data_IF_675869610281
#
_entry.id   IF_675869610281
#
_cell.length_a   1.000
_cell.length_b   1.000
_cell.length_c   1.000
_cell.angle_alpha   90.00
_cell.angle_beta   90.00
_cell.angle_gamma   90.00
#
_symmetry.space_group_name_H-M   'P 1'
#
loop_
_entity.id
_entity.type
_entity.pdbx_description
1 polymer ?
#
# COMPACT_ATOMS: atom_id res chain seq x y z
N UNK A 1 -14.74 1.66 34.66
CA UNK A 1 -14.82 3.25 34.47
C UNK A 1 -13.26 3.31 34.64
N UNK A 2 -11.83 3.27 35.12
CA UNK A 2 -10.26 3.13 34.84
C UNK A 2 -10.26 3.10 33.28
N UNK A 3 -10.83 1.71 33.05
CA UNK A 3 -10.77 1.65 31.56
C UNK A 3 -10.68 2.57 30.32
N UNK A 4 -11.84 3.09 30.62
CA UNK A 4 -12.43 4.59 29.86
C UNK A 4 -11.35 6.05 29.70
N UNK A 5 -10.78 5.53 30.97
CA UNK A 5 -9.98 7.16 31.46
C UNK A 5 -8.44 6.48 30.72
N UNK A 6 -8.34 5.55 30.60
CA UNK A 6 -6.57 4.95 30.08
C UNK A 6 -6.88 4.74 28.52
N UNK A 7 -7.89 5.30 28.18
CA UNK A 7 -8.09 4.83 26.30
C UNK A 7 -7.61 5.16 25.39
N UNK A 8 -6.73 6.35 25.86
CA UNK A 8 -5.57 7.55 25.24
C UNK A 8 -4.40 6.55 24.95
N UNK A 9 -3.89 5.61 25.71
CA UNK A 9 -2.59 5.14 25.56
C UNK A 9 -2.95 3.67 25.29
N UNK A 10 -4.18 2.89 24.84
CA UNK A 10 -4.24 1.48 25.11
C UNK A 10 -3.71 0.93 23.61
N UNK A 11 -3.70 1.53 22.42
CA UNK A 11 -3.09 1.53 21.09
C UNK A 11 -1.68 1.01 21.55
N UNK A 12 -0.92 2.01 21.64
CA UNK A 12 0.39 2.25 21.92
C UNK A 12 0.89 0.92 22.84
N UNK A 13 0.39 1.27 24.06
CA UNK A 13 0.69 0.21 24.91
C UNK A 13 0.23 -1.30 25.16
N UNK A 14 -0.75 -1.54 24.59
CA UNK A 14 -0.91 -3.11 23.80
C UNK A 14 0.17 -3.53 22.66
N UNK A 15 0.21 -2.27 22.07
CA UNK A 15 1.17 -2.79 20.94
C UNK A 15 2.67 -2.98 21.16
N UNK A 16 3.42 -2.13 22.11
CA UNK A 16 4.58 -2.83 23.08
C UNK A 16 4.46 -3.87 23.84
N UNK A 17 3.51 -4.00 24.73
CA UNK A 17 3.46 -5.49 25.95
C UNK A 17 2.44 -6.15 25.23
N UNK A 18 2.60 -6.33 24.20
CA UNK A 18 1.87 -7.82 23.71
C UNK A 18 1.78 -9.10 24.61
N UNK A 19 2.88 -9.15 25.18
CA UNK A 19 3.23 -10.06 26.35
C UNK A 19 1.90 -10.32 27.56
N UNK A 20 1.78 -8.99 27.74
CA UNK A 20 0.36 -8.91 28.72
C UNK A 20 -0.58 -9.39 29.15
N UNK A 21 -1.40 -9.38 27.37
CA UNK A 21 -2.19 -10.62 27.24
C UNK A 21 -2.04 -12.18 27.75
N UNK A 22 -1.01 -12.49 27.50
CA UNK A 22 -0.46 -14.01 28.06
C UNK A 22 -0.77 -13.94 29.66
N UNK A 23 -0.43 -12.86 30.20
CA UNK A 23 -0.02 -13.15 31.71
C UNK A 23 -1.58 -12.70 32.66
N UNK A 24 -2.54 -12.36 32.09
CA UNK A 24 -4.14 -12.27 32.24
C UNK A 24 -4.71 -13.50 32.34
N UNK A 25 -4.36 -14.32 33.71
CA UNK A 25 -5.15 -15.74 33.84
C UNK A 25 -6.09 -15.53 34.88
N UNK A 26 -7.34 -15.82 34.61
CA UNK A 26 -8.16 -17.06 33.19
C UNK A 26 -8.74 -16.14 32.31
N UNK A 27 -8.47 -15.41 32.08
CA UNK A 27 -8.90 -14.26 30.67
C UNK A 27 -8.52 -14.57 29.59
N UNK A 28 -6.98 -14.72 29.77
CA UNK A 28 -6.36 -15.71 28.28
C UNK A 28 -6.92 -16.75 27.61
N UNK A 29 -7.58 -17.96 28.41
CA UNK A 29 -7.87 -19.26 27.89
C UNK A 29 -9.19 -19.16 27.19
N UNK A 30 -10.00 -18.25 27.96
CA UNK A 30 -11.40 -18.01 27.70
C UNK A 30 -11.38 -17.08 26.30
N UNK A 31 -10.26 -16.13 26.49
CA UNK A 31 -10.46 -15.05 24.91
C UNK A 31 -9.78 -16.09 23.67
N UNK A 32 -8.99 -17.15 24.36
CA UNK A 32 -8.17 -18.11 22.90
C UNK A 32 -9.37 -18.67 22.70
N UNK A 33 -10.23 -19.46 23.75
CA UNK A 33 -11.24 -20.35 23.05
C UNK A 33 -12.29 -19.94 22.22
N UNK A 34 -12.75 -18.42 23.02
CA UNK A 34 -13.70 -17.87 22.32
C UNK A 34 -13.31 -17.26 20.82
N UNK A 35 -12.29 -17.21 20.59
CA UNK A 35 -11.46 -17.04 19.22
C UNK A 35 -11.26 -18.05 18.57
N UNK A 36 -10.79 -19.26 19.03
CA UNK A 36 -11.08 -20.35 18.29
C UNK A 36 -12.49 -20.95 17.52
N UNK A 37 -13.22 -20.73 18.57
CA UNK A 37 -14.73 -20.74 17.65
C UNK A 37 -15.33 -19.87 17.36
N UNK A 38 -14.87 -18.68 17.34
CA UNK A 38 -15.11 -17.40 16.04
C UNK A 38 -14.21 -18.18 14.94
N UNK A 39 -13.02 -18.53 14.58
CA UNK A 39 -12.34 -18.80 13.71
C UNK A 39 -13.11 -20.31 13.13
N UNK A 40 -13.65 -20.86 13.99
CA UNK A 40 -14.12 -22.16 13.20
C UNK A 40 -15.43 -22.35 12.67
N UNK A 41 -16.37 -21.18 13.70
CA UNK A 41 -17.30 -20.94 12.95
C UNK A 41 -17.56 -20.19 11.53
N UNK A 42 -16.76 -19.03 12.03
CA UNK A 42 -16.10 -18.54 10.27
C UNK A 42 -15.85 -19.22 9.28
N UNK A 43 -15.51 -20.37 9.58
CA UNK A 43 -14.93 -21.52 8.49
C UNK A 43 -16.40 -22.32 8.36
N UNK A 44 -16.91 -22.52 9.23
CA UNK A 44 -18.28 -23.30 8.86
C UNK A 44 -19.04 -22.47 7.80
N UNK A 45 -18.87 -21.17 7.93
CA UNK A 45 -19.96 -19.90 7.23
C UNK A 45 -18.78 -19.81 5.54
N UNK A 46 -18.13 -20.03 5.44
CA UNK A 46 -17.43 -19.80 4.62
C UNK A 46 -17.38 -20.16 3.24
N UNK A 47 -17.85 -19.26 2.22
CA UNK A 47 -17.81 -19.93 0.62
C UNK A 47 -17.34 -21.17 0.90
N UNK A 48 -18.27 -22.27 0.15
CA UNK A 48 -17.60 -23.41 0.24
C UNK A 48 -16.81 -23.15 -1.78
N UNK A 49 -17.30 -22.04 -2.54
CA UNK A 49 -16.95 -21.98 -3.69
C UNK A 49 -15.98 -20.89 -3.84
N UNK A 50 -15.07 -20.40 -4.36
CA UNK A 50 -14.21 -19.25 -4.69
C UNK A 50 -15.48 -18.66 -6.06
N UNK A 51 -15.80 -17.00 -5.14
CA UNK A 51 -16.40 -15.89 -6.11
C UNK A 51 -15.51 -15.58 -6.94
N UNK A 52 -15.83 -15.68 -8.49
CA UNK A 52 -15.11 -15.66 -9.60
C UNK A 52 -15.57 -14.04 -9.78
N UNK A 53 -14.93 -13.04 -10.17
CA UNK A 53 -15.41 -11.94 -10.70
C UNK A 53 -14.74 -11.45 -12.11
N UNK A 54 -14.96 -10.56 -12.41
CA UNK A 54 -14.85 -9.87 -14.05
C UNK A 54 -14.40 -10.85 -14.97
N UNK A 55 -15.86 -12.17 -14.73
CA UNK A 55 -15.17 -13.30 -15.98
C UNK A 55 -15.64 -13.34 -17.46
N UNK A 56 -16.20 -11.95 -17.90
CA UNK A 56 -16.48 -10.98 -19.10
C UNK A 56 -14.91 -10.07 -19.14
N UNK A 57 -14.09 -9.92 -18.25
CA UNK A 57 -12.71 -9.55 -18.70
C UNK A 57 -11.79 -9.94 -20.25
N UNK A 58 -11.90 -8.64 -21.27
CA UNK A 58 -11.34 -9.04 -22.21
C UNK A 58 -10.02 -8.12 -22.35
N UNK A 59 -9.19 -8.11 -22.77
CA UNK A 59 -7.91 -6.98 -23.32
C UNK A 59 -8.58 -6.63 -24.91
N UNK A 60 -8.77 -5.49 -24.77
CA UNK A 60 -9.31 -4.99 -26.21
C UNK A 60 -8.05 -4.39 -26.76
N UNK A 61 -6.73 -4.41 -26.61
CA UNK A 61 -5.92 -3.91 -27.52
C UNK A 61 -5.03 -5.04 -27.73
N UNK A 62 -4.54 -5.70 -28.97
CA UNK A 62 -3.94 -6.25 -29.23
C UNK A 62 -2.07 -6.18 -28.80
N UNK A 63 -1.90 -7.32 -27.37
CA UNK A 63 -0.37 -7.05 -27.14
C UNK A 63 0.57 -7.44 -27.64
N UNK A 64 0.36 -7.75 -29.04
CA UNK A 64 1.19 -8.04 -29.42
C UNK A 64 2.03 -7.37 -30.66
N UNK A 65 0.84 -6.17 -30.88
CA UNK A 65 0.78 -5.28 -31.90
C UNK A 65 1.16 -3.77 -31.26
N UNK A 66 1.44 -3.52 -30.09
CA UNK A 66 1.52 -2.72 -29.31
C UNK A 66 3.00 -2.65 -28.86
N UNK A 67 3.24 -1.57 -28.29
CA UNK A 67 3.91 -1.52 -27.10
C UNK A 67 3.74 -2.27 -25.69
N UNK A 68 4.61 -2.80 -25.32
CA UNK A 68 4.30 -3.74 -24.36
C UNK A 68 3.97 -2.72 -22.66
N UNK A 69 3.10 -2.52 -21.97
CA UNK A 69 3.01 -1.86 -20.59
C UNK A 69 3.77 -2.66 -19.72
N UNK A 70 4.50 -1.85 -19.29
CA UNK A 70 4.94 -1.65 -17.62
C UNK A 70 4.65 -0.70 -16.44
N UNK A 71 3.85 -1.62 -15.29
CA UNK A 71 3.38 -0.36 -14.55
C UNK A 71 3.55 -0.86 -13.68
N UNK A 72 3.66 -0.22 -12.10
CA UNK A 72 4.27 -0.11 -11.09
C UNK A 72 3.10 0.69 -10.29
N UNK A 73 2.72 -0.36 -9.30
CA UNK A 73 1.26 -0.15 -8.08
C UNK A 73 2.89 -0.03 -6.82
N UNK A 74 2.54 0.77 -6.13
CA UNK A 74 3.33 1.23 -4.85
C UNK A 74 2.25 0.95 -3.58
N UNK A 75 2.06 0.17 -3.34
CA UNK A 75 0.77 -0.03 -2.03
C UNK A 75 1.91 1.12 -1.10
N UNK A 76 1.60 2.69 -0.36
CA UNK A 76 2.10 2.75 0.23
C UNK A 76 1.71 2.48 2.27
N UNK A 77 2.50 2.95 2.60
CA UNK A 77 2.36 2.49 4.27
C UNK A 77 1.89 3.54 5.04
N UNK A 78 0.49 3.67 5.81
CA UNK A 78 0.87 4.84 6.83
C UNK A 78 1.48 6.24 6.38
N UNK A 79 0.74 6.68 4.75
CA UNK A 79 1.19 7.88 4.55
C UNK A 79 0.15 8.56 4.44
N UNK A 80 -0.08 9.99 5.10
CA UNK A 80 -1.20 10.99 5.72
C UNK A 80 -0.98 11.76 4.30
N UNK A 81 -2.33 12.11 3.56
CA UNK A 81 -2.45 13.04 2.87
C UNK A 81 -2.26 14.70 3.31
N UNK A 82 -3.06 14.91 4.23
CA UNK A 82 -2.79 15.92 4.87
C UNK A 82 -1.08 16.55 5.02
N UNK A 83 -0.10 15.55 4.96
CA UNK A 83 1.06 15.79 5.43
C UNK A 83 2.01 15.66 4.14
N UNK A 84 1.12 15.60 2.73
CA UNK A 84 1.86 15.96 1.56
C UNK A 84 2.09 17.72 0.84
N UNK A 85 3.24 17.97 0.92
CA UNK A 85 3.44 19.49 0.87
C UNK A 85 2.91 19.43 -0.45
N UNK A 86 2.05 19.18 -1.90
CA UNK A 86 1.51 19.31 -2.66
C UNK A 86 0.25 19.35 -2.18
N UNK A 87 -0.14 19.39 -1.42
CA UNK A 87 -1.53 19.18 -0.80
C UNK A 87 -2.02 20.48 0.34
N UNK A 88 -0.68 21.17 0.33
CA UNK A 88 -0.73 22.54 0.91
C UNK A 88 -0.16 22.19 2.58
N UNK A 89 0.81 21.34 2.55
CA UNK A 89 0.82 21.14 4.16
C UNK A 89 2.41 22.13 3.70
N UNK A 90 2.86 22.87 5.13
CA UNK A 90 3.89 23.53 5.40
C UNK A 90 4.84 23.58 5.59
N UNK A 91 5.60 21.42 5.63
CA UNK A 91 6.46 21.46 5.41
C UNK A 91 7.11 20.81 3.93
N UNK A 92 8.35 20.68 3.52
CA UNK A 92 8.65 19.74 2.33
C UNK A 92 8.85 18.74 2.73
N UNK A 93 7.81 17.86 2.10
CA UNK A 93 8.04 16.04 2.55
C UNK A 93 7.83 15.29 1.36
N UNK A 94 7.72 15.76 0.67
CA UNK A 94 8.34 15.06 -1.15
C UNK A 94 8.76 16.37 -2.04
N UNK A 95 9.89 16.72 -1.88
CA UNK A 95 10.42 17.28 -2.82
C UNK A 95 10.83 16.98 -4.24
N UNK A 96 11.14 15.51 -4.28
CA UNK A 96 11.81 14.80 -5.17
C UNK A 96 10.35 14.74 -6.42
N UNK A 97 9.60 14.50 -6.01
CA UNK A 97 8.36 14.06 -6.46
C UNK A 97 7.92 15.63 -7.35
N UNK A 98 7.48 16.57 -6.58
CA UNK A 98 7.35 18.37 -6.49
C UNK A 98 7.94 17.91 -7.89
N UNK A 99 9.02 17.69 -7.35
CA UNK A 99 10.10 18.73 -9.07
C UNK A 99 10.13 17.29 -10.15
N UNK A 100 9.12 16.30 -10.19
CA UNK A 100 9.45 15.51 -11.01
C UNK A 100 7.99 15.84 -12.55
N UNK A 101 8.72 15.75 -13.18
CA UNK A 101 8.10 16.38 -14.64
C UNK A 101 6.87 14.96 -14.65
N UNK A 102 5.42 15.69 -14.79
CA UNK A 102 4.37 14.67 -15.30
C UNK A 102 3.90 13.95 -13.95
N UNK A 103 4.34 14.31 -13.19
CA UNK A 103 3.56 13.61 -11.99
C UNK A 103 2.08 14.92 -11.31
N UNK A 104 0.84 13.88 -11.25
CA UNK A 104 -0.06 14.16 -10.68
C UNK A 104 -0.49 13.81 -9.42
N UNK A 105 -0.36 14.85 -8.41
CA UNK A 105 -0.57 14.31 -6.66
C UNK A 105 -2.25 14.50 -6.49
N UNK A 106 -2.85 13.63 -6.27
CA UNK A 106 -4.33 13.59 -5.59
C UNK A 106 -4.53 14.19 -4.02
N UNK A 107 -5.10 15.36 -3.94
CA UNK A 107 -5.67 16.33 -2.76
C UNK A 107 -6.62 15.21 -2.41
N UNK A 108 -7.59 14.33 -2.62
CA UNK A 108 -8.44 13.90 -2.11
C UNK A 108 -8.84 12.57 -2.13
N UNK A 109 -7.98 11.74 -1.52
CA UNK A 109 -7.88 9.93 -1.66
C UNK A 109 -8.33 9.53 -0.29
N UNK A 110 -9.58 8.64 -0.24
CA UNK A 110 -9.63 7.98 0.98
C UNK A 110 -9.96 6.97 1.24
N UNK A 111 -9.05 6.26 1.84
CA UNK A 111 -8.51 4.90 2.40
C UNK A 111 -10.18 3.90 2.28
N UNK A 112 -9.77 2.51 1.95
CA UNK A 112 -11.01 1.83 2.46
C UNK A 112 -11.28 1.57 3.77
N UNK A 113 -9.97 1.40 4.53
CA UNK A 113 -9.83 0.84 5.98
C UNK A 113 -8.97 1.92 6.72
N UNK A 114 -8.55 1.56 8.14
CA UNK A 114 -7.87 2.30 8.95
C UNK A 114 -6.52 1.15 9.46
N UNK A 115 -5.96 0.45 8.67
CA UNK A 115 -4.99 -0.76 8.98
C UNK A 115 -5.11 -1.60 7.80
N UNK A 116 -3.76 -1.58 7.80
CA UNK A 116 -3.03 -2.45 6.46
C UNK A 116 -4.01 -3.78 6.35
N UNK A 117 -4.10 -4.63 7.23
CA UNK A 117 -5.06 -6.17 7.32
C UNK A 117 -6.29 -5.78 6.28
N UNK A 118 -6.83 -4.61 6.60
CA UNK A 118 -8.29 -4.13 5.95
C UNK A 118 -8.06 -3.92 4.38
N UNK A 119 -7.20 -2.59 4.78
CA UNK A 119 -7.20 -2.06 3.36
C UNK A 119 -6.24 -2.04 2.14
N UNK A 120 -5.22 -2.91 2.48
CA UNK A 120 -4.40 -3.62 1.12
C UNK A 120 -5.41 -4.68 0.80
N UNK A 121 -6.27 -5.87 1.35
CA UNK A 121 -7.54 -6.68 0.38
C UNK A 121 -8.01 -5.88 -0.53
N UNK A 122 -8.80 -5.10 0.62
CA UNK A 122 -9.92 -4.00 -0.42
C UNK A 122 -9.38 -2.92 -1.58
N UNK A 123 -8.30 -2.73 -1.20
CA UNK A 123 -7.70 -1.90 -2.66
C UNK A 123 -7.50 -3.03 -4.06
N UNK A 124 -7.84 -4.22 -3.58
CA UNK A 124 -7.67 -4.94 -5.08
C UNK A 124 -8.99 -5.33 -5.11
N UNK A 125 -10.07 -4.96 -4.32
CA UNK A 125 -11.26 -5.97 -4.36
C UNK A 125 -11.89 -5.16 -5.67
N UNK A 126 -12.80 -6.28 -6.01
CA UNK A 126 -14.08 -5.67 -7.04
C UNK A 126 -15.27 -5.39 -6.60
N UNK A 127 -14.90 -5.88 -4.64
CA UNK A 127 -16.67 -5.36 -4.35
C UNK A 127 -15.97 -3.59 -3.74
N UNK A 128 -17.18 -2.80 -3.91
CA UNK A 128 -16.12 -1.25 -3.35
C UNK A 128 -16.21 -1.47 -1.37
N UNK A 129 -15.72 -0.71 -1.04
CA UNK A 129 -15.27 -0.23 0.47
C UNK A 129 -16.89 -0.36 0.81
N UNK A 130 -17.85 0.01 0.50
CA UNK A 130 -19.19 0.08 1.35
C UNK A 130 -19.54 -1.42 1.76
N UNK A 131 -18.95 -1.93 1.03
CA UNK A 131 -20.15 -3.53 0.41
C UNK A 131 -18.55 -4.41 1.12
N UNK A 132 -17.44 -3.77 1.47
CA UNK A 132 -16.08 -4.74 1.15
C UNK A 132 -16.48 -5.65 2.79
N UNK A 133 -15.66 -7.18 2.71
CA UNK A 133 -15.87 -7.48 4.14
C UNK A 133 -14.54 -8.28 4.09
N UNK A 134 -13.74 -8.25 4.73
CA UNK A 134 -12.69 -8.92 5.01
C UNK A 134 -12.48 -10.13 5.36
N UNK A 135 -13.68 -10.76 5.85
CA UNK A 135 -13.41 -12.07 6.67
C UNK A 135 -14.46 -13.39 5.26
N UNK A 136 -14.54 -12.29 4.15
CA UNK A 136 -15.28 -13.06 2.88
C UNK A 136 -13.66 -12.58 1.56
N UNK A 137 -13.19 -11.79 2.08
CA UNK A 137 -11.97 -10.94 0.65
C UNK A 137 -11.27 -12.72 0.27
N UNK A 138 -11.10 -13.58 1.25
CA UNK A 138 -10.04 -14.58 1.04
C UNK A 138 -10.38 -15.64 -0.15
N UNK A 139 -12.01 -15.49 -0.26
CA UNK A 139 -13.21 -16.45 -1.13
C UNK A 139 -13.59 -15.45 -2.09
N UNK A 140 -12.69 -14.74 -2.59
CA UNK A 140 -13.53 -14.22 -3.63
C UNK A 140 -12.20 -13.46 -4.78
N UNK A 141 -12.15 -13.64 -5.89
CA UNK A 141 -11.03 -12.84 -7.10
C UNK A 141 -10.75 -11.41 -7.10
N UNK A 142 -10.15 -11.10 -7.32
CA UNK A 142 -8.97 -9.79 -6.73
C UNK A 142 -8.87 -9.79 -8.21
N UNK A 143 -8.26 -8.33 -8.69
CA UNK A 143 -7.81 -7.42 -9.92
C UNK A 143 -6.68 -7.90 -10.51
N UNK A 144 -6.01 -8.86 -9.60
CA UNK A 144 -4.48 -9.63 -10.01
C UNK A 144 -4.94 -11.00 -10.86
N UNK A 145 -6.15 -11.77 -10.11
CA UNK A 145 -6.51 -12.72 -10.34
C UNK A 145 -6.99 -12.46 -12.03
N UNK A 146 -7.44 -11.90 -12.22
CA UNK A 146 -8.00 -11.55 -13.45
C UNK A 146 -7.03 -10.76 -14.67
N UNK A 147 -5.85 -9.92 -14.37
CA UNK A 147 -4.96 -9.33 -14.81
C UNK A 147 -4.32 -11.14 -15.53
N UNK A 148 -3.89 -11.99 -14.23
CA UNK A 148 -3.04 -13.17 -14.35
C UNK A 148 -3.82 -13.68 -15.49
N UNK A 149 -5.08 -14.13 -15.43
CA UNK A 149 -5.86 -14.94 -16.24
C UNK A 149 -5.89 -14.43 -17.73
N UNK A 150 -5.72 -12.87 -17.83
CA UNK A 150 -5.54 -12.81 -19.24
C UNK A 150 -3.57 -11.95 -19.62
N UNK A 151 -3.13 -13.17 -18.39
CA UNK A 151 -1.70 -13.21 -19.17
C UNK A 151 -0.51 -12.19 -19.22
N UNK A 152 -1.15 -10.67 -18.37
CA UNK A 152 -0.48 -10.10 -17.52
C UNK A 152 0.78 -10.64 -16.70
N UNK A 153 1.79 -10.42 -16.77
CA UNK A 153 3.02 -10.83 -16.12
C UNK A 153 2.97 -10.14 -14.57
N UNK A 154 2.84 -10.46 -13.24
CA UNK A 154 2.39 -9.95 -12.31
C UNK A 154 3.60 -10.17 -10.95
N UNK A 155 4.58 -9.22 -10.41
CA UNK A 155 5.81 -9.70 -9.69
C UNK A 155 4.86 -8.58 -8.31
N UNK A 156 4.95 -9.20 -7.40
CA UNK A 156 4.50 -8.45 -5.58
C UNK A 156 6.23 -8.59 -5.30
N UNK A 157 6.49 -7.89 -5.44
CA UNK A 157 7.88 -7.24 -3.81
C UNK A 157 7.44 -6.88 -2.50
N UNK A 158 7.30 -7.68 -1.41
CA UNK A 158 6.83 -7.25 -0.11
C UNK A 158 7.83 -6.96 1.09
N UNK A 159 8.14 -5.34 1.28
CA UNK A 159 9.04 -5.23 2.28
C UNK A 159 7.89 -4.48 3.58
N UNK A 160 6.67 -5.02 3.92
CA UNK A 160 5.69 -5.37 4.84
C UNK A 160 5.71 -6.14 5.81
N UNK A 161 4.37 -6.63 5.57
CA UNK A 161 4.19 -7.90 7.31
C UNK A 161 3.19 -8.87 5.61
N UNK A 162 2.98 -8.64 4.50
CA UNK A 162 2.29 -9.88 3.44
C UNK A 162 1.65 -9.04 2.73
N UNK A 163 1.07 -9.84 1.84
CA UNK A 163 0.42 -9.12 0.67
C UNK A 163 -1.11 -9.44 1.21
N UNK A 164 -1.36 -9.49 2.51
CA UNK A 164 -2.79 -10.08 3.29
C UNK A 164 -3.41 -10.59 2.52
N UNK A 165 -3.19 -11.55 2.04
CA UNK A 165 -4.23 -12.39 0.94
C UNK A 165 -4.29 -12.17 -0.39
N UNK A 166 -3.85 -10.65 -1.16
CA UNK A 166 -4.00 -10.81 -1.96
C UNK A 166 -3.60 -11.26 -3.43
N UNK A 167 -2.24 -12.07 -2.90
CA UNK A 167 -1.44 -13.09 -3.96
C UNK A 167 -1.73 -14.74 -3.66
N UNK A 168 -2.67 -14.91 -2.84
CA UNK A 168 -2.74 -16.41 -2.56
C UNK A 168 -3.37 -17.48 -3.61
N UNK A 169 -3.74 -16.90 -4.79
CA UNK A 169 -4.20 -17.28 -5.79
C UNK A 169 -2.82 -17.12 -6.79
N UNK A 170 -1.89 -16.56 -6.94
CA UNK A 170 -0.95 -16.13 -7.89
C UNK A 170 -0.23 -17.31 -7.88
N UNK A 171 1.00 -17.97 -8.49
CA UNK A 171 1.96 -18.66 -8.39
C UNK A 171 3.12 -18.10 -7.07
N UNK A 172 3.89 -19.12 -6.50
CA UNK A 172 3.81 -18.59 -5.61
C UNK A 172 5.97 -17.30 -5.40
N UNK A 173 6.13 -18.00 -7.16
CA UNK A 173 7.22 -17.26 -7.68
C UNK A 173 6.77 -15.50 -7.80
N UNK A 174 5.76 -15.32 -7.91
CA UNK A 174 5.25 -13.94 -8.06
C UNK A 174 5.64 -12.87 -7.18
N UNK A 175 5.37 -13.40 -5.39
CA UNK A 175 5.18 -13.50 -4.28
C UNK A 175 7.18 -13.17 -3.97
N UNK A 176 7.39 -12.06 -3.80
CA UNK A 176 9.04 -11.99 -3.21
C UNK A 176 8.42 -11.36 -1.41
N UNK A 177 9.33 -12.33 -0.61
CA UNK A 177 9.58 -11.09 0.38
C UNK A 177 10.77 -10.59 0.73
N UNK A 178 10.37 -9.08 1.23
CA UNK A 178 11.97 -8.00 0.71
C UNK A 178 12.11 -7.53 2.21
N UNK A 179 11.31 -8.46 3.18
CA UNK A 179 11.80 -7.95 4.94
C UNK A 179 12.75 -8.68 5.50
N UNK A 180 13.52 -9.07 4.59
CA UNK A 180 14.48 -10.35 4.82
C UNK A 180 15.49 -10.14 3.79
N UNK A 181 17.30 -10.49 4.50
CA UNK A 181 18.45 -10.02 4.30
C UNK A 181 18.76 -10.69 2.87
N UNK A 182 17.71 -12.02 2.80
CA UNK A 182 17.95 -12.90 1.78
C UNK A 182 17.85 -12.18 0.48
N UNK A 183 16.46 -11.67 0.70
CA UNK A 183 16.23 -11.04 -1.43
C UNK A 183 16.29 -9.42 -1.17
N UNK A 184 16.61 -8.63 0.13
CA UNK A 184 16.76 -7.34 0.10
C UNK A 184 18.07 -6.80 0.79
N UNK A 185 18.87 -6.76 -0.12
CA UNK A 185 20.68 -6.15 0.16
C UNK A 185 20.50 -4.99 1.11
N UNK A 186 19.27 -4.27 1.25
CA UNK A 186 19.40 -2.82 2.03
C UNK A 186 18.89 -3.01 3.24
N UNK A 187 19.00 -4.41 3.82
CA UNK A 187 18.87 -4.81 5.21
C UNK A 187 19.70 -4.44 5.96
N UNK A 188 20.53 -4.26 6.31
CA UNK A 188 21.55 -3.85 7.42
C UNK A 188 22.76 -2.94 7.10
N UNK A 189 21.99 -2.10 6.75
CA UNK A 189 22.75 -0.72 5.72
C UNK A 189 22.07 0.82 7.15
N UNK A 190 21.19 -0.33 7.97
CA UNK A 190 21.72 0.83 8.93
C UNK A 190 21.56 0.46 10.36
N UNK A 191 21.69 1.60 11.29
CA UNK A 191 21.69 0.95 12.73
C UNK A 191 20.47 -0.24 13.35
N UNK A 192 19.69 0.01 12.72
CA UNK A 192 18.09 -1.00 13.09
C UNK A 192 17.97 -1.99 12.82
N UNK A 193 18.54 -2.90 11.68
CA UNK A 193 18.39 -4.00 10.86
C UNK A 193 16.79 -3.76 9.66
N UNK A 194 17.04 -2.30 9.98
CA UNK A 194 15.27 -2.32 9.08
C UNK A 194 15.41 -2.98 7.82
N UNK A 195 15.06 -3.83 6.98
CA UNK A 195 14.75 -3.41 5.41
C UNK A 195 14.44 -2.15 4.68
N UNK A 196 15.33 -1.71 3.74
CA UNK A 196 14.93 -0.74 2.98
C UNK A 196 14.03 -0.42 1.68
N UNK A 197 12.79 0.17 1.59
CA UNK A 197 12.06 0.30 0.62
C UNK A 197 12.58 0.20 -0.71
N UNK A 198 13.38 0.99 -0.78
CA UNK A 198 14.74 1.12 -1.90
C UNK A 198 14.95 -0.41 -2.44
N UNK A 199 15.45 -0.64 -1.44
CA UNK A 199 16.00 -2.67 -1.63
C UNK A 199 15.14 -3.51 -2.86
N UNK A 200 13.31 -2.65 -2.88
CA UNK A 200 12.83 -3.43 -3.52
C UNK A 200 12.89 -3.43 -4.99
N UNK A 201 13.71 -2.71 -5.45
CA UNK A 201 13.94 -1.56 -7.09
C UNK A 201 15.29 -2.53 -7.37
N UNK A 202 15.65 -2.97 -6.67
CA UNK A 202 17.30 -3.91 -7.14
C UNK A 202 17.36 -5.20 -7.59
N UNK A 203 17.18 -5.79 -8.95
CA UNK A 203 16.87 -6.61 -9.88
C UNK A 203 16.12 -6.28 -10.71
N UNK A 204 15.17 -5.36 -10.56
CA UNK A 204 13.93 -5.29 -11.37
C UNK A 204 14.13 -5.03 -13.06
N UNK A 205 15.52 -4.46 -13.21
CA UNK A 205 15.70 -4.73 -14.47
C UNK A 205 15.85 -5.85 -15.42
N UNK A 206 16.86 -7.09 -14.33
CA UNK A 206 16.90 -8.31 -14.92
C UNK A 206 15.27 -9.01 -14.70
N UNK A 207 14.45 -8.89 -14.06
CA UNK A 207 13.11 -9.27 -14.06
C UNK A 207 12.51 -8.87 -15.25
N UNK A 208 12.98 -8.07 -16.11
CA UNK A 208 11.81 -7.36 -16.88
C UNK A 208 12.33 -7.85 -18.33
N UNK A 209 14.00 -8.03 -18.49
CA UNK A 209 14.69 -8.63 -19.32
C UNK A 209 14.04 -10.45 -19.47
N UNK A 210 14.26 -10.64 -18.39
CA UNK A 210 13.38 -12.41 -18.16
C UNK A 210 12.21 -12.23 -18.29
N UNK A 211 10.94 -11.25 -18.62
CA UNK A 211 9.91 -11.40 -19.05
C UNK A 211 9.84 -11.45 -20.54
N UNK A 212 10.78 -10.14 -21.11
CA UNK A 212 11.25 -9.96 -22.25
C UNK A 212 11.47 -11.10 -22.85
N UNK A 213 12.52 -11.74 -22.70
CA UNK A 213 12.23 -13.37 -23.06
C UNK A 213 11.64 -15.01 -22.99
N UNK A 214 10.85 -14.85 -22.88
CA UNK A 214 9.40 -15.97 -22.40
C UNK A 214 9.02 -15.33 -23.88
N UNK A 215 8.82 -16.86 -24.46
CA UNK A 215 7.53 -16.54 -25.77
C UNK A 215 6.09 -16.57 -25.14
N UNK A 216 6.06 -15.67 -24.46
CA UNK A 216 4.19 -15.80 -24.10
C UNK A 216 3.72 -14.18 -25.37
N UNK A 217 2.57 -14.70 -25.12
CA UNK A 217 1.67 -13.62 -26.00
C UNK A 217 1.55 -12.27 -25.39
N UNK A 218 1.62 -12.25 -24.35
CA UNK A 218 1.30 -11.07 -23.75
C UNK A 218 2.87 -10.45 -23.02
N UNK A 219 3.61 -9.45 -22.98
CA UNK A 219 4.56 -9.38 -22.37
C UNK A 219 4.03 -7.90 -21.44
N UNK A 220 3.40 -7.64 -21.14
CA UNK A 220 2.75 -6.76 -20.00
C UNK A 220 2.97 -7.30 -18.69
N UNK A 221 3.46 -6.12 -18.25
CA UNK A 221 3.93 -6.43 -16.48
C UNK A 221 3.24 -5.47 -15.69
N UNK A 222 2.57 -6.26 -14.60
CA UNK A 222 2.36 -4.85 -13.48
C UNK A 222 3.66 -5.62 -12.64
N UNK A 223 4.20 -4.95 -11.35
CA UNK A 223 4.82 -4.66 -10.36
C UNK A 223 4.16 -3.87 -9.43
N UNK A 224 3.98 -5.19 -8.35
CA UNK A 224 3.54 -4.09 -7.14
C UNK A 224 4.39 -3.72 -5.87
N UNK A 225 4.57 -2.90 -5.63
CA UNK A 225 5.66 -2.64 -4.43
C UNK A 225 5.17 -2.48 -2.83
N UNK A 226 4.99 -3.07 -2.47
CA UNK A 226 4.70 -2.83 -1.03
C UNK A 226 5.55 -2.34 0.21
N UNK A 227 5.46 -1.26 0.56
CA UNK A 227 6.46 -0.81 1.39
C UNK A 227 6.47 -0.97 2.76
N UNK A 228 7.82 -0.86 3.15
CA UNK A 228 7.18 -0.38 5.45
C UNK A 228 7.18 1.32 5.19
N UNK A 229 7.50 1.87 4.27
CA UNK A 229 7.10 3.10 4.70
C UNK A 229 6.81 4.28 6.06
N UNK A 230 6.01 4.54 6.57
CA UNK A 230 5.68 5.01 7.29
C UNK A 230 5.18 4.25 8.70
N UNK A 231 5.04 3.31 8.67
CA UNK A 231 4.79 2.11 9.92
C UNK A 231 5.03 2.69 11.47
N UNK A 232 4.11 3.08 12.16
CA UNK A 232 4.57 3.10 13.58
C UNK A 232 4.33 2.13 14.19
N UNK A 233 5.03 1.78 15.50
CA UNK A 233 5.20 3.40 16.16
C UNK A 233 6.46 4.07 16.00
N UNK A 234 7.57 3.31 15.86
CA UNK A 234 9.03 3.70 15.98
C UNK A 234 9.43 4.43 14.13
N UNK A 235 8.64 5.21 13.98
CA UNK A 235 9.19 6.48 12.75
C UNK A 235 10.28 6.12 12.14
N UNK A 236 11.34 7.10 13.45
CA UNK A 236 12.68 7.30 13.27
C UNK A 236 13.35 6.04 13.01
N UNK A 237 12.57 4.66 12.84
CA UNK A 237 13.42 3.89 12.21
C UNK A 237 13.62 3.50 10.82
N UNK A 238 12.46 4.31 10.02
CA UNK A 238 11.85 4.31 8.93
C UNK A 238 12.78 4.65 7.76
N UNK A 239 13.60 5.63 7.96
CA UNK A 239 14.34 6.02 7.26
C UNK A 239 16.07 6.52 7.72
N UNK A 240 17.32 6.54 6.95
CA UNK A 240 18.17 6.71 7.04
C UNK A 240 18.77 7.91 7.42
N UNK A 241 19.39 8.43 8.03
CA UNK A 241 20.08 9.81 8.78
C UNK A 241 19.71 10.56 7.88
N UNK A 242 20.24 10.92 6.70
CA UNK A 242 20.19 11.17 5.37
C UNK A 242 19.17 12.12 5.62
N UNK A 243 17.81 11.69 5.52
CA UNK A 243 16.56 12.18 5.65
C UNK A 243 15.89 12.53 7.34
N UNK A 244 16.95 12.90 7.83
CA UNK A 244 16.77 13.25 8.95
C UNK A 244 16.72 14.80 9.04
N UNK A 245 15.65 15.62 8.20
CA UNK A 245 15.86 16.91 7.89
C UNK A 245 14.67 17.59 9.27
N UNK A 246 13.92 17.21 10.25
CA UNK A 246 12.97 17.75 11.01
C UNK A 246 13.67 17.08 12.17
N UNK A 247 13.87 17.95 13.16
CA UNK A 247 14.61 18.20 14.46
C UNK A 247 13.60 18.52 15.62
N UNK A 248 13.58 18.19 16.96
CA UNK A 248 14.39 16.84 17.29
C UNK A 248 13.53 16.01 16.72
N UNK A 249 14.03 14.20 17.08
CA UNK A 249 13.02 13.57 17.02
C UNK A 249 12.39 12.46 17.78
N UNK A 250 11.08 11.93 17.82
CA UNK A 250 10.94 11.31 18.99
C UNK A 250 11.80 10.04 18.64
N UNK A 251 12.34 9.16 19.83
CA UNK A 251 12.90 8.32 19.55
C UNK A 251 12.41 6.48 20.60
N UNK A 252 11.54 7.03 20.71
CA UNK A 252 10.60 5.59 21.08
C UNK A 252 9.36 5.34 20.68
N UNK A 253 8.83 4.31 21.14
CA UNK A 253 7.38 2.99 20.76
C UNK A 253 6.67 3.98 21.38
N UNK A 254 6.79 4.34 22.82
CA UNK A 254 5.84 4.72 23.72
C UNK A 254 5.41 6.59 23.44
N UNK A 255 4.63 7.24 21.77
CA UNK A 255 4.45 8.16 21.39
C UNK A 255 4.46 9.30 22.36
N UNK A 256 3.09 8.82 23.09
CA UNK A 256 2.25 9.79 24.29
C UNK A 256 3.69 10.06 25.31
N UNK A 257 4.67 9.60 25.10
CA UNK A 257 5.76 10.15 26.82
C UNK A 257 6.45 11.12 25.69
N UNK A 258 6.38 11.07 24.40
CA UNK A 258 7.29 12.37 23.16
C UNK A 258 6.78 13.63 23.56
N UNK A 259 7.55 14.87 22.73
CA UNK A 259 6.82 15.62 22.77
C UNK A 259 6.50 15.22 21.47
N UNK A 260 4.90 15.92 21.15
CA UNK A 260 4.38 15.70 20.10
C UNK A 260 4.78 16.35 18.60
N UNK A 261 5.85 17.11 18.63
CA UNK A 261 6.41 18.02 17.24
C UNK A 261 7.74 17.39 17.23
N UNK A 262 8.03 16.46 17.91
CA UNK A 262 9.19 14.95 18.10
C UNK A 262 8.26 13.78 17.09
N UNK A 263 7.53 13.61 17.39
CA UNK A 263 6.30 12.79 16.61
C UNK A 263 6.03 12.87 15.39
N UNK A 264 5.80 14.12 15.34
CA UNK A 264 5.89 14.45 13.79
C UNK A 264 6.85 14.78 12.79
N UNK A 265 7.64 15.30 13.31
CA UNK A 265 9.43 15.56 12.75
C UNK A 265 9.35 14.08 12.35
N UNK A 266 9.47 12.65 13.01
CA UNK A 266 10.49 11.92 13.23
C UNK A 266 9.19 10.96 11.44
N UNK A 267 7.85 11.08 11.88
CA UNK A 267 6.95 11.13 11.09
C UNK A 267 7.18 11.68 9.61
N UNK A 268 7.20 12.88 9.46
CA UNK A 268 7.56 13.66 8.09
C UNK A 268 9.07 13.36 7.63
N UNK A 269 10.05 13.21 8.55
CA UNK A 269 11.66 12.09 7.72
C UNK A 269 11.12 11.13 7.42
N UNK A 270 10.42 10.15 7.51
CA UNK A 270 10.40 8.91 7.03
C UNK A 270 9.12 9.35 5.74
N UNK A 271 8.46 10.19 5.48
CA UNK A 271 7.99 10.43 4.48
C UNK A 271 9.20 10.87 3.02
N UNK A 272 9.99 11.99 4.01
CA UNK A 272 10.95 12.33 2.94
C UNK A 272 11.76 10.76 2.28
N UNK A 273 11.57 9.86 2.94
CA UNK A 273 12.16 8.32 2.44
C UNK A 273 11.57 7.54 1.89
N UNK A 274 10.66 8.08 1.67
CA UNK A 274 9.37 7.31 0.73
C UNK A 274 9.28 8.53 -0.60
N UNK A 275 9.20 9.75 -0.43
CA UNK A 275 9.82 10.37 -1.44
C UNK A 275 10.78 9.78 -2.68
N UNK A 276 11.58 9.65 -1.83
CA UNK A 276 12.84 9.24 -2.27
C UNK A 276 12.85 8.04 -3.09
N UNK A 277 11.95 7.51 -2.43
CA UNK A 277 11.77 6.11 -3.02
C UNK A 277 11.06 6.19 -4.50
N UNK A 278 9.89 6.67 -4.00
CA UNK A 278 8.78 6.72 -5.25
C UNK A 278 10.22 7.89 -6.58
N UNK A 279 10.54 8.91 -6.26
CA UNK A 279 11.33 9.38 -7.31
C UNK A 279 12.54 8.30 -8.18
N UNK A 280 12.85 7.39 -7.17
CA UNK A 280 14.19 6.10 -7.41
C UNK A 280 12.91 5.08 -8.77
N UNK A 281 11.90 4.69 -7.99
CA UNK A 281 10.95 4.24 -8.93
C UNK A 281 10.49 4.89 -10.53
N UNK A 282 10.04 6.05 -10.41
CA UNK A 282 9.80 6.68 -11.54
C UNK A 282 11.39 6.80 -12.42
N UNK A 283 12.12 7.40 -11.90
CA UNK A 283 13.88 6.98 -12.90
C UNK A 283 13.83 5.96 -13.20
N UNK A 284 13.71 4.82 -12.21
CA UNK A 284 13.71 3.30 -13.32
C UNK A 284 12.45 3.06 -14.20
N UNK A 285 11.29 3.37 -13.63
CA UNK A 285 10.25 3.28 -15.34
C UNK A 285 11.03 4.36 -16.73
N UNK A 286 11.29 5.67 -16.07
CA UNK A 286 12.11 6.29 -16.64
C UNK A 286 12.56 5.73 -18.41
N UNK A 287 13.50 4.87 -17.94
CA UNK A 287 14.57 4.12 -18.47
C UNK A 287 14.00 3.14 -19.52
N UNK A 288 12.51 2.89 -19.65
CA UNK A 288 11.87 1.79 -20.31
C UNK A 288 11.07 2.74 -21.37
N UNK A 289 10.57 3.90 -21.07
CA UNK A 289 9.69 4.93 -21.65
C UNK A 289 9.68 4.48 -23.33
N UNK A 290 10.91 4.83 -23.69
CA UNK A 290 11.08 4.05 -25.57
C UNK A 290 10.40 3.08 -25.90
N UNK A 291 10.78 2.14 -24.88
CA UNK A 291 10.11 0.31 -25.35
C UNK A 291 9.44 0.42 -24.70
N UNK A 292 8.21 0.65 -24.02
CA UNK A 292 7.43 0.49 -23.30
C UNK A 292 6.34 1.79 -22.75
N UNK A 293 5.14 1.30 -22.73
CA UNK A 293 3.92 2.15 -21.91
C UNK A 293 4.44 2.23 -20.39
N UNK A 294 4.64 3.42 -19.75
CA UNK A 294 5.43 2.88 -18.77
C UNK A 294 3.86 4.00 -17.89
N UNK A 295 4.02 3.61 -16.76
CA UNK A 295 3.26 4.43 -15.48
C UNK A 295 3.31 3.89 -14.34
N UNK A 296 3.75 4.69 -13.10
CA UNK A 296 3.12 4.03 -11.94
C UNK A 296 2.18 4.89 -11.22
N UNK A 297 1.77 3.84 -10.13
CA UNK A 297 0.30 4.40 -9.10
C UNK A 297 0.97 4.15 -7.82
N UNK A 298 1.29 5.47 -7.05
CA UNK A 298 1.18 5.35 -5.56
C UNK A 298 0.33 5.66 -4.78
N UNK A 299 -0.38 5.01 -4.20
CA UNK A 299 -1.59 4.98 -3.14
C UNK A 299 -0.98 4.33 -1.75
N UNK A 300 -1.04 5.07 -0.69
CA UNK A 300 -0.80 4.68 0.71
C UNK A 300 -2.14 3.71 1.23
N UNK A 301 -2.02 2.87 2.11
CA UNK A 301 -3.17 2.17 2.22
C UNK A 301 -4.11 2.71 3.94
N UNK A 302 -3.69 3.27 4.52
CA UNK A 302 -4.29 4.03 5.27
C UNK A 302 -3.45 5.19 6.19
N UNK A 303 -3.89 6.44 6.82
CA UNK A 303 -3.31 7.20 7.12
C UNK A 303 -3.06 6.71 8.73
N UNK A 304 -2.81 7.86 9.57
CA UNK A 304 -2.32 7.79 11.11
C UNK A 304 -2.50 8.95 12.00
N UNK A 305 -2.78 8.93 13.25
CA UNK A 305 -2.75 9.88 14.58
C UNK A 305 -1.40 9.61 14.90
N UNK A 306 -1.14 11.07 15.17
CA UNK A 306 0.50 11.52 15.45
C UNK A 306 0.00 12.18 16.94
N UNK A 307 -0.74 11.67 17.24
CA UNK A 307 -1.23 12.83 19.00
C UNK A 307 -2.50 13.49 18.67
N UNK A 308 -3.37 13.80 18.02
CA UNK A 308 -4.29 14.83 17.66
C UNK A 308 -5.52 14.12 18.84
N UNK A 309 -5.74 15.21 19.38
CA UNK A 309 -6.76 14.98 20.96
C UNK A 309 -6.55 13.35 21.83
N UNK A 310 -5.00 13.17 21.74
CA UNK A 310 -4.54 11.92 22.69
C UNK A 310 -4.58 10.65 21.41
N UNK A 311 -5.27 10.59 20.45
CA UNK A 311 -4.98 9.61 19.77
C UNK A 311 -3.67 9.70 19.35
N UNK A 312 -3.30 8.32 19.01
CA UNK A 312 -1.57 7.75 18.48
C UNK A 312 -2.25 6.72 17.54
N UNK A 313 -1.63 6.39 16.29
CA UNK A 313 -1.38 5.46 15.61
C UNK A 313 -2.81 5.54 14.70
N UNK A 314 -2.61 3.75 14.50
CA UNK A 314 -4.16 4.04 13.31
C UNK A 314 -4.90 2.60 13.68
N UNK A 315 -5.61 1.96 13.25
CA UNK A 315 -6.42 0.92 13.32
C UNK A 315 -8.03 1.05 14.03
N UNK A 316 -8.47 2.30 14.45
CA UNK A 316 -9.86 2.55 14.83
C UNK A 316 -10.92 1.70 14.07
N UNK A 317 -12.20 2.14 14.38
CA UNK A 317 -13.28 1.39 13.32
C UNK A 317 -13.66 2.88 12.68
N UNK A 318 -13.91 2.22 11.46
CA UNK A 318 -13.97 3.15 10.34
C UNK A 318 -14.58 4.59 10.52
N UNK A 319 -15.84 4.39 11.41
CA UNK A 319 -17.11 5.26 11.71
C UNK A 319 -16.90 6.00 12.38
N UNK A 320 -16.06 5.89 13.25
CA UNK A 320 -15.27 6.79 14.59
C UNK A 320 -14.03 7.49 14.15
N UNK A 321 -13.31 6.78 13.36
CA UNK A 321 -11.97 7.35 13.12
C UNK A 321 -11.71 9.01 12.62
N UNK A 322 -10.80 9.05 13.16
CA UNK A 322 -10.57 10.81 12.57
C UNK A 322 -9.91 10.69 10.95
N UNK A 323 -10.23 11.48 10.54
CA UNK A 323 -9.63 12.04 8.64
C UNK A 323 -8.43 11.54 8.70
N UNK A 324 -7.48 11.82 9.54
CA UNK A 324 -5.83 11.59 9.79
C UNK A 324 -5.79 10.35 9.07
N UNK A 325 -6.84 8.89 9.76
CA UNK A 325 -6.57 7.92 9.71
C UNK A 325 -7.29 7.04 8.11
N UNK A 326 -7.68 8.01 7.72
CA UNK A 326 -8.43 7.72 6.16
C UNK A 326 -7.89 8.59 4.92
N UNK A 327 -7.36 9.90 5.55
CA UNK A 327 -6.92 10.69 3.93
C UNK A 327 -6.00 10.65 3.88
N UNK A 328 -5.73 9.78 2.64
CA UNK A 328 -3.92 9.76 2.15
C UNK A 328 -3.31 9.78 1.23
N UNK A 329 -1.45 9.44 1.35
CA UNK A 329 -1.55 10.37 0.22
C UNK A 329 -1.30 9.25 -1.26
N UNK A 330 -1.31 9.84 -2.23
CA UNK A 330 -1.46 9.59 -3.58
C UNK A 330 -1.24 10.05 -5.43
N UNK A 331 -0.31 9.45 -5.83
CA UNK A 331 0.45 10.00 -6.57
C UNK A 331 -0.03 9.25 -8.38
N UNK A 332 0.37 9.69 -9.13
CA UNK A 332 0.28 9.07 -10.59
C UNK A 332 1.34 10.06 -11.35
N UNK A 333 2.02 8.86 -12.24
CA UNK A 333 3.07 9.69 -12.70
C UNK A 333 2.85 8.08 -14.05
N UNK A 334 3.33 8.71 -15.20
CA UNK A 334 3.33 8.25 -16.82
C UNK A 334 4.30 8.76 -17.48
N UNK A 335 4.97 7.52 -18.33
CA UNK A 335 6.30 8.00 -19.16
C UNK A 335 5.47 8.85 -20.69
N UNK A 336 6.34 10.10 -20.64
CA UNK A 336 5.90 11.06 -21.93
C UNK A 336 5.57 9.98 -23.25
N UNK A 337 5.73 9.07 -23.67
CA UNK A 337 5.43 8.01 -24.85
C UNK A 337 4.49 7.40 -24.71
N UNK A 338 3.93 7.23 -23.43
CA UNK A 338 2.33 5.96 -22.45
C UNK A 338 0.96 6.66 -23.35
N UNK A 339 1.39 7.75 -23.29
CA UNK A 339 -0.04 8.33 -24.01
C UNK A 339 -1.29 8.42 -22.66
N UNK A 340 -0.93 7.99 -21.85
CA UNK A 340 -1.99 7.67 -20.74
C UNK A 340 -1.58 9.41 -19.87
N UNK A 341 -3.08 9.71 -19.75
CA UNK A 341 -3.47 11.11 -18.68
C UNK A 341 -4.25 10.76 -17.45
N UNK A 342 -3.70 11.14 -15.96
CA UNK A 342 -4.23 11.33 -15.04
C UNK A 342 -5.30 12.41 -14.63
N UNK A 343 -6.47 11.76 -14.07
CA UNK A 343 -7.48 13.13 -14.27
C UNK A 343 -7.04 14.27 -12.92
N UNK A 344 -8.05 15.15 -13.00
CA UNK A 344 -7.63 16.41 -12.01
C UNK A 344 -7.09 15.90 -11.10
N UNK A 345 -6.07 17.23 -10.31
CA UNK A 345 -5.49 16.33 -8.59
C UNK A 345 -6.45 16.42 -7.74
N UNK A 346 -7.56 17.29 -8.14
CA UNK A 346 -8.85 18.08 -6.79
C UNK A 346 -9.80 16.47 -7.20
N UNK A 347 -9.69 15.72 -8.51
CA UNK A 347 -11.35 14.58 -7.86
C UNK A 347 -11.08 14.04 -6.89
N UNK A 348 -12.05 13.86 -6.25
CA UNK A 348 -12.51 13.22 -4.84
C UNK A 348 -12.75 11.63 -5.22
N UNK A 349 -11.40 11.02 -5.02
CA UNK A 349 -11.07 9.46 -5.12
C UNK A 349 -11.41 8.51 -3.83
N UNK A 350 -11.63 7.37 -4.10
CA UNK A 350 -11.14 6.17 -2.90
C UNK A 350 -10.41 5.38 -3.28
N UNK A 351 -10.00 4.15 -2.61
CA UNK A 351 -9.43 3.04 -3.02
C UNK A 351 -9.85 2.51 -4.14
N UNK A 352 -11.50 2.29 -3.92
CA UNK A 352 -12.07 1.50 -5.05
C UNK A 352 -11.94 1.86 -6.26
N UNK A 353 -11.17 3.83 -6.23
CA UNK A 353 -10.41 3.79 -7.85
C UNK A 353 -9.32 2.77 -8.39
N UNK A 354 -8.90 2.00 -7.37
CA UNK A 354 -7.38 1.65 -7.76
C UNK A 354 -7.91 0.20 -8.95
N UNK A 355 -8.47 -0.32 -8.48
CA UNK A 355 -8.66 -1.91 -9.12
C UNK A 355 -9.14 -1.60 -10.78
N UNK A 356 -10.46 -0.60 -10.79
CA UNK A 356 -10.58 -0.38 -12.39
C UNK A 356 -9.76 0.45 -13.65
N UNK A 357 -8.43 1.33 -12.49
CA UNK A 357 -7.68 2.01 -13.53
C UNK A 357 -6.72 1.10 -13.84
N UNK A 358 -6.57 -0.10 -12.45
CA UNK A 358 -5.37 -0.94 -13.10
C UNK A 358 -6.38 -2.23 -14.34
N UNK A 359 -6.80 -2.37 -14.56
CA UNK A 359 -7.87 -2.61 -15.44
C UNK A 359 -7.60 -2.10 -16.60
N UNK A 360 -8.27 -0.46 -16.87
CA UNK A 360 -8.00 0.71 -17.73
C UNK A 360 -5.94 0.43 -17.98
N UNK A 361 -5.41 0.65 -17.75
CA UNK A 361 -4.12 0.55 -17.58
C UNK A 361 -3.44 -0.27 -18.65
N UNK A 362 -3.68 -1.77 -19.15
CA UNK A 362 -3.76 -2.86 -19.14
C UNK A 362 -5.11 -2.89 -20.58
N UNK A 363 -5.79 -2.19 -20.77
CA UNK A 363 -6.97 -1.98 -21.98
C UNK A 363 -7.90 -3.23 -21.31
N UNK A 364 -8.10 -3.70 -20.39
CA UNK A 364 -9.17 -4.39 -19.69
C UNK A 364 -10.54 -3.84 -19.74
N UNK A 365 -11.71 -4.00 -20.50
CA UNK A 365 -12.67 -4.11 -19.98
C UNK A 365 -13.49 -5.30 -19.42
N UNK A 366 -14.21 -5.09 -18.67
CA UNK A 366 -14.91 -5.61 -17.74
C UNK A 366 -16.37 -4.70 -17.35
N UNK A 367 -17.65 -5.68 -17.53
CA UNK A 367 -18.79 -5.20 -16.55
C UNK A 367 -18.86 -4.28 -15.18
N UNK A 368 -18.26 -5.44 -14.71
CA UNK A 368 -18.34 -5.38 -13.11
C UNK A 368 -17.49 -3.69 -12.79
N UNK A 369 -17.07 -3.21 -13.71
CA UNK A 369 -16.09 -1.54 -13.20
C UNK A 369 -16.59 -0.50 -14.09
N UNK A 370 -17.62 -0.93 -15.16
CA UNK A 370 -17.87 -0.20 -15.80
C UNK A 370 -18.47 1.28 -15.12
N UNK A 371 -18.28 2.38 -15.48
CA UNK A 371 -18.65 3.81 -14.84
C UNK A 371 -17.84 3.59 -13.17
N UNK A 372 -16.96 3.20 -13.24
CA UNK A 372 -16.59 3.49 -11.74
C UNK A 372 -15.84 4.45 -11.93
N UNK A 373 -15.05 5.07 -10.64
CA UNK A 373 -13.94 6.14 -10.63
C UNK A 373 -12.76 5.75 -10.82
N UNK A 374 -11.94 6.80 -11.86
CA UNK A 374 -10.62 5.98 -11.96
C UNK A 374 -9.67 7.09 -11.76
N UNK A 375 -8.42 6.82 -11.65
CA UNK A 375 -7.03 7.99 -11.46
C UNK A 375 -6.67 8.51 -12.52
N UNK A 376 -7.32 7.43 -13.54
CA UNK A 376 -6.66 7.97 -15.26
C UNK A 376 -8.28 8.49 -16.27
N UNK A 377 -7.91 8.95 -17.10
CA UNK A 377 -9.28 9.75 -17.76
C UNK A 377 -9.00 8.37 -18.49
#
# INVERSE_FOLDING_TARGET
>A
LPILAMSKNYASFFREHKQLRSYTNPATPVYALGKLASIQLKQAQAPKTQIMHATDAVQVSNPTTRKPKLVVLVVGETARGDHVQLNGYNRTTFPQMAATAGVTNFNQVIACGTSTAYSVPCMFSYVGMKDYDVDTANYQENVLDTLHRLKVNILWRDNNSSSKGVTNRLPAADFVDYKTARNNTMCNTNPYGECRDVGMLVGLDDYVKQQANQNTPNQDTLIVLHQMGNHGPAYFKRYDKQFEKFTPVCQSNELAKCDPQSVINAFDNALLATDDFLAKTVNWLGKYDSTHQVAMLYVSDHGESLGENGIYLHGMPYKIAPKAQKHVASMFWAGKHSGIQAVPSNTELTHDAITPTLLKLFDVRAQTVQGKPLFIK
#
